data_IF_894289405861
#
_entry.id   IF_894289405861
#
_cell.length_a   1.000
_cell.length_b   1.000
_cell.length_c   1.000
_cell.angle_alpha   90.00
_cell.angle_beta   90.00
_cell.angle_gamma   90.00
#
_symmetry.space_group_name_H-M   'P 1'
#
loop_
_entity.id
_entity.type
_entity.pdbx_description
1 polymer ?
#
# COMPACT_ATOMS: atom_id res chain seq x y z
N UNK A 1 8.74 31.56 -35.44
CA UNK A 1 7.80 30.27 -35.26
C UNK A 1 6.43 30.70 -36.15
N UNK A 2 6.77 29.32 -36.96
CA UNK A 2 5.88 29.42 -37.94
C UNK A 2 4.40 29.10 -37.61
N UNK A 3 3.62 29.09 -38.52
CA UNK A 3 1.93 28.61 -37.77
C UNK A 3 1.66 27.51 -37.49
N UNK A 4 2.11 26.11 -38.63
CA UNK A 4 2.91 24.64 -38.12
C UNK A 4 3.26 24.72 -36.62
N UNK A 5 4.08 25.16 -35.89
CA UNK A 5 4.80 25.02 -34.55
C UNK A 5 4.00 26.10 -33.36
N UNK A 6 2.93 27.20 -33.88
CA UNK A 6 2.21 27.24 -32.83
C UNK A 6 0.73 26.26 -32.50
N UNK A 7 0.37 26.03 -33.68
CA UNK A 7 -0.55 24.59 -33.84
C UNK A 7 -0.30 23.81 -32.82
N UNK A 8 1.05 22.94 -32.94
CA UNK A 8 1.72 21.83 -32.40
C UNK A 8 2.13 21.86 -30.78
N UNK A 9 2.79 23.55 -30.57
CA UNK A 9 2.47 23.55 -29.23
C UNK A 9 1.01 23.75 -28.25
N UNK A 10 0.12 24.44 -29.54
CA UNK A 10 -1.60 23.94 -28.58
C UNK A 10 -1.97 22.65 -28.65
N UNK A 11 -1.27 21.58 -29.24
CA UNK A 11 -1.87 20.25 -29.04
C UNK A 11 -1.48 19.76 -28.55
N UNK A 12 0.30 19.96 -27.61
CA UNK A 12 1.00 19.67 -26.93
C UNK A 12 0.19 20.15 -25.24
N UNK A 13 0.11 21.24 -24.83
CA UNK A 13 -0.57 22.29 -24.48
C UNK A 13 -2.26 21.28 -23.78
N UNK A 14 -2.97 21.24 -24.82
CA UNK A 14 -3.83 20.67 -24.71
C UNK A 14 -4.11 19.24 -23.88
N UNK A 15 -2.77 18.17 -24.75
CA UNK A 15 -2.32 17.11 -24.10
C UNK A 15 -2.53 17.03 -23.01
N UNK A 16 -1.20 17.86 -22.54
CA UNK A 16 -0.54 18.00 -21.05
C UNK A 16 -2.10 18.60 -20.14
N UNK A 17 -2.90 19.24 -20.40
CA UNK A 17 -3.78 19.59 -19.80
C UNK A 17 -5.29 18.41 -19.23
N UNK A 18 -5.43 17.36 -20.34
CA UNK A 18 -5.84 17.05 -20.15
C UNK A 18 -5.10 15.37 -19.73
N UNK A 19 -4.13 14.90 -19.81
CA UNK A 19 -3.66 13.70 -19.37
C UNK A 19 -2.94 13.81 -17.51
N UNK A 20 -2.43 14.75 -17.68
CA UNK A 20 -2.32 14.98 -16.04
C UNK A 20 -2.94 15.16 -15.14
N UNK A 21 -3.94 15.51 -15.10
CA UNK A 21 -5.08 15.86 -14.30
C UNK A 21 -5.84 14.09 -14.11
N UNK A 22 -6.09 13.90 -15.63
CA UNK A 22 -6.62 12.28 -15.45
C UNK A 22 -6.08 11.12 -14.59
N UNK A 23 -4.31 10.86 -14.69
CA UNK A 23 -3.56 10.51 -14.30
C UNK A 23 -3.66 10.46 -12.45
N UNK A 24 -3.70 11.48 -12.36
CA UNK A 24 -3.98 12.60 -11.03
C UNK A 24 -5.08 12.41 -10.21
N UNK A 25 -5.91 11.87 -11.04
CA UNK A 25 -7.21 11.65 -10.32
C UNK A 25 -7.59 10.38 -10.25
N UNK A 26 -7.08 9.71 -10.92
CA UNK A 26 -7.12 7.89 -11.32
C UNK A 26 -6.29 7.35 -10.02
N UNK A 27 -5.10 8.20 -9.54
CA UNK A 27 -4.45 7.45 -8.33
C UNK A 27 -5.33 7.71 -6.98
N UNK A 28 -5.75 8.90 -7.40
CA UNK A 28 -7.02 9.45 -5.57
C UNK A 28 -8.55 8.80 -5.61
N UNK A 29 -8.94 8.18 -6.58
CA UNK A 29 -10.00 7.79 -6.92
C UNK A 29 -9.40 6.49 -6.14
N UNK A 30 -8.66 5.73 -6.59
CA UNK A 30 -8.22 4.52 -5.67
C UNK A 30 -8.36 4.45 -4.38
N UNK A 31 -7.83 5.50 -3.95
CA UNK A 31 -7.76 5.97 -2.42
C UNK A 31 -9.01 5.74 -1.56
N UNK A 32 -9.74 6.76 -2.61
CA UNK A 32 -11.06 6.83 -1.90
C UNK A 32 -12.42 6.14 -2.12
N UNK A 33 -12.14 5.22 -3.05
CA UNK A 33 -13.42 3.56 -3.30
C UNK A 33 -13.06 2.64 -2.54
N UNK A 34 -11.62 2.52 -1.71
CA UNK A 34 -11.64 1.62 -0.49
C UNK A 34 -12.62 2.19 0.57
N UNK A 35 -14.05 1.76 0.24
CA UNK A 35 -14.91 1.42 1.10
C UNK A 35 -15.07 0.61 2.47
N UNK A 36 -14.22 0.94 3.38
CA UNK A 36 -13.85 0.68 4.68
C UNK A 36 -15.19 0.42 5.28
N UNK A 37 -15.78 -0.86 5.01
CA UNK A 37 -16.87 -1.39 5.69
C UNK A 37 -16.87 -1.35 6.86
N UNK A 38 -17.35 -0.51 7.64
CA UNK A 38 -17.72 -0.10 9.38
C UNK A 38 -18.30 -1.94 9.50
N UNK A 39 -17.31 -2.19 9.98
CA UNK A 39 -17.24 -3.55 11.53
C UNK A 39 -15.79 -3.53 11.89
N UNK A 40 -16.13 -2.94 13.20
CA UNK A 40 -14.59 -2.92 14.13
C UNK A 40 -13.90 -1.92 13.76
N UNK A 41 -13.46 -0.72 14.52
CA UNK A 41 -12.24 0.44 14.77
C UNK A 41 -11.65 0.03 15.16
N UNK A 42 -10.69 -0.61 14.92
CA UNK A 42 -9.35 -1.69 14.97
C UNK A 42 -8.17 -0.79 15.11
N UNK A 43 -8.09 -0.86 13.88
CA UNK A 43 -7.14 0.11 12.99
C UNK A 43 -6.83 1.81 13.94
N UNK A 44 -8.32 2.68 14.54
CA UNK A 44 -8.00 3.57 15.15
C UNK A 44 -7.36 3.59 16.50
N UNK A 45 -8.14 2.58 16.85
CA UNK A 45 -7.62 2.20 17.89
C UNK A 45 -6.08 1.88 18.11
N UNK A 46 -5.84 0.37 17.69
CA UNK A 46 -4.22 0.88 17.44
C UNK A 46 -3.32 1.58 16.90
N UNK A 47 -3.54 2.78 16.13
CA UNK A 47 -2.90 4.50 16.01
C UNK A 47 -2.66 4.85 17.17
N UNK A 48 -4.13 4.94 17.78
CA UNK A 48 -3.98 5.51 19.13
C UNK A 48 -2.23 5.38 20.11
N UNK A 49 -2.32 4.06 20.12
CA UNK A 49 -1.38 3.48 20.38
C UNK A 49 0.25 3.74 20.00
N UNK A 50 0.42 4.48 18.90
CA UNK A 50 1.47 4.67 17.86
C UNK A 50 1.78 5.98 18.24
N UNK A 51 3.30 6.46 18.53
CA UNK A 51 3.37 7.80 18.20
C UNK A 51 3.66 8.07 17.26
N UNK A 52 3.26 9.61 16.61
CA UNK A 52 3.52 10.85 15.74
C UNK A 52 4.88 11.27 15.72
N UNK A 53 6.10 11.33 15.26
CA UNK A 53 6.65 11.95 15.00
C UNK A 53 6.73 13.63 14.54
N UNK A 54 5.57 13.57 13.16
CA UNK A 54 5.19 14.13 12.03
C UNK A 54 3.79 14.08 12.03
N UNK A 55 3.08 15.16 11.76
CA UNK A 55 1.29 15.00 11.04
C UNK A 55 1.31 14.08 9.61
N UNK A 56 2.32 13.85 9.04
CA UNK A 56 2.23 13.01 7.83
C UNK A 56 2.26 11.59 8.51
N UNK A 57 2.64 11.00 9.47
CA UNK A 57 3.02 9.94 10.03
C UNK A 57 1.70 9.09 10.14
N UNK A 58 0.33 9.77 10.13
CA UNK A 58 -1.05 9.29 10.23
C UNK A 58 -1.50 8.37 9.13
N UNK A 59 -1.50 9.46 7.98
CA UNK A 59 -1.85 8.91 6.61
C UNK A 59 -0.99 7.30 6.44
N UNK A 60 0.13 7.53 6.95
CA UNK A 60 1.80 6.49 6.46
C UNK A 60 1.25 5.31 7.11
N UNK A 61 1.05 5.39 8.60
CA UNK A 61 0.73 4.37 9.46
C UNK A 61 -0.52 3.45 9.65
N UNK A 62 -1.88 4.37 9.19
CA UNK A 62 -2.99 3.66 8.49
C UNK A 62 -2.90 3.19 7.45
N UNK A 63 -2.23 3.65 6.69
CA UNK A 63 -1.95 2.70 5.18
C UNK A 63 -1.47 1.08 5.33
N UNK A 64 -0.14 1.11 6.13
CA UNK A 64 0.03 0.24 6.11
C UNK A 64 -0.11 -1.05 7.84
N UNK A 65 -1.11 -0.57 8.14
CA UNK A 65 -2.32 -1.27 9.29
C UNK A 65 -3.29 -1.89 8.14
N UNK A 66 -3.97 -0.97 7.50
CA UNK A 66 -4.70 -1.35 6.05
C UNK A 66 -4.28 -2.64 5.60
N UNK A 67 -2.86 -2.57 4.86
CA UNK A 67 -2.17 -3.14 4.33
C UNK A 67 -2.13 -4.74 4.88
N UNK A 68 -1.33 -4.76 6.70
CA UNK A 68 -1.36 -5.94 7.09
C UNK A 68 -2.79 -6.29 7.68
N UNK A 69 -3.43 -5.50 7.44
CA UNK A 69 -4.99 -6.28 7.69
C UNK A 69 -5.57 -7.21 6.49
N UNK A 70 -5.01 -6.54 5.41
CA UNK A 70 -5.87 -7.46 3.71
C UNK A 70 -4.85 -8.87 3.60
N UNK A 71 -3.63 -8.39 3.94
CA UNK A 71 -2.49 -9.66 4.20
C UNK A 71 -3.23 -10.57 4.93
N UNK A 72 -3.65 -10.63 6.23
CA UNK A 72 -4.20 -11.39 7.30
C UNK A 72 -5.21 -11.72 6.92
N UNK A 73 -6.23 -11.22 5.97
CA UNK A 73 -7.73 -11.86 5.51
C UNK A 73 -7.35 -12.94 3.76
N UNK A 74 -6.09 -12.32 3.49
CA UNK A 74 -5.18 -12.94 2.36
C UNK A 74 -4.80 -14.41 2.49
N UNK A 75 -4.29 -13.98 3.62
CA UNK A 75 -3.66 -15.37 4.10
C UNK A 75 -4.46 -16.51 4.90
N UNK A 76 -5.19 -15.63 6.01
CA UNK A 76 -6.38 -16.76 5.70
C UNK A 76 -7.24 -17.49 4.92
N UNK A 77 -7.22 -16.54 3.76
CA UNK A 77 -8.12 -17.36 2.69
C UNK A 77 -7.48 -18.16 2.15
N UNK A 78 -6.45 -18.48 2.22
CA UNK A 78 -5.38 -19.36 1.17
C UNK A 78 -4.82 -20.25 2.17
N UNK A 79 -5.14 -19.91 3.31
CA UNK A 79 -4.57 -20.80 4.29
C UNK A 79 -2.85 -21.23 4.35
N UNK A 80 -2.17 -19.41 4.00
CA UNK A 80 -0.98 -19.00 3.97
C UNK A 80 -0.81 -18.88 5.62
N UNK A 81 0.85 -19.38 6.28
CA UNK A 81 1.20 -19.54 7.54
C UNK A 81 2.40 -18.32 7.32
N UNK A 82 2.01 -17.58 8.42
CA UNK A 82 2.71 -15.91 8.80
C UNK A 82 2.83 -15.45 9.63
N UNK A 83 4.05 -15.12 9.81
CA UNK A 83 4.44 -14.09 11.56
C UNK A 83 5.10 -13.22 11.47
N UNK A 84 4.84 -11.93 11.97
CA UNK A 84 5.53 -10.60 12.05
C UNK A 84 6.86 -11.06 12.65
N UNK A 85 7.64 -9.98 11.39
CA UNK A 85 9.14 -10.24 12.01
C UNK A 85 9.92 -8.64 12.21
N UNK A 86 11.16 -9.10 12.67
CA UNK A 86 12.15 -7.81 12.49
C UNK A 86 11.82 -6.67 12.82
N UNK A 87 11.36 -5.73 12.03
CA UNK A 87 11.07 -3.91 12.78
C UNK A 87 9.79 -4.45 13.38
N UNK A 88 9.14 -5.37 12.83
CA UNK A 88 7.40 -5.27 12.87
C UNK A 88 7.43 -5.80 14.32
N UNK A 89 8.14 -7.06 14.17
CA UNK A 89 7.82 -7.72 15.72
C UNK A 89 8.47 -6.76 16.79
N UNK A 90 9.48 -6.22 16.61
CA UNK A 90 10.37 -5.30 17.63
C UNK A 90 9.47 -4.13 18.26
N UNK A 91 8.48 -3.41 17.21
CA UNK A 91 7.02 -2.65 17.46
C UNK A 91 6.58 -3.39 18.38
N UNK A 92 5.59 -4.41 17.89
CA UNK A 92 4.67 -5.11 18.75
C UNK A 92 5.15 -5.48 20.22
N UNK A 93 6.35 -5.78 20.52
CA UNK A 93 7.00 -6.42 21.68
C UNK A 93 6.86 -4.75 22.63
N UNK A 94 7.66 -4.22 21.98
CA UNK A 94 7.91 -3.01 22.72
C UNK A 94 7.12 -2.07 22.98
N UNK A 95 5.97 -1.69 22.57
CA UNK A 95 4.92 -1.08 22.17
C UNK A 95 3.34 -1.39 21.51
N UNK A 96 3.54 -2.44 21.49
CA UNK A 96 1.68 -3.35 20.89
C UNK A 96 1.17 -2.56 19.45
N UNK A 97 2.37 -1.88 18.43
CA UNK A 97 2.03 -1.35 17.29
C UNK A 97 3.55 -0.86 16.39
N UNK A 98 3.39 -0.33 15.80
CA UNK A 98 4.32 -0.18 14.70
C UNK A 98 4.98 0.92 15.62
N UNK A 99 6.39 0.76 15.08
CA UNK A 99 7.62 1.75 15.54
C UNK A 99 7.20 3.30 14.87
N UNK A 100 7.37 4.20 15.78
CA UNK A 100 6.64 5.88 14.63
C UNK A 100 7.25 5.94 13.45
N UNK A 101 8.72 5.45 13.05
CA UNK A 101 9.18 5.73 11.58
C UNK A 101 8.61 4.51 10.71
N UNK A 102 8.36 3.21 10.85
CA UNK A 102 8.49 2.04 9.92
C UNK A 102 7.21 2.60 8.94
N UNK A 103 7.92 2.33 7.65
CA UNK A 103 7.32 2.52 6.58
C UNK A 103 6.75 1.79 5.62
N UNK A 104 7.33 0.31 6.11
CA UNK A 104 6.72 -1.06 5.86
C UNK A 104 6.63 -1.83 7.13
N UNK A 105 5.91 -2.80 6.44
CA UNK A 105 5.46 -4.04 7.75
C UNK A 105 6.42 -5.65 7.30
N UNK A 106 7.03 -6.05 8.33
CA UNK A 106 8.08 -7.38 7.71
C UNK A 106 7.70 -8.87 8.25
N UNK A 107 6.88 -9.83 7.22
CA UNK A 107 6.24 -11.05 7.38
C UNK A 107 7.22 -11.69 7.29
N UNK A 108 7.28 -13.00 7.94
CA UNK A 108 7.56 -14.05 7.19
C UNK A 108 6.97 -15.36 6.85
N UNK A 109 6.97 -16.11 6.09
CA UNK A 109 6.11 -17.34 5.13
C UNK A 109 6.81 -18.49 5.17
N UNK A 110 6.30 -19.57 5.24
CA UNK A 110 6.92 -20.44 5.33
C UNK A 110 7.50 -20.75 3.79
N UNK A 111 8.69 -21.74 3.46
CA UNK A 111 9.24 -21.26 2.72
C UNK A 111 8.70 -22.32 1.16
N UNK A 112 7.63 -23.44 1.76
CA UNK A 112 6.71 -24.16 1.08
C UNK A 112 5.61 -23.48 0.17
N UNK A 113 5.13 -22.53 1.14
CA UNK A 113 4.12 -21.38 0.46
C UNK A 113 4.36 -20.24 -0.79
N UNK A 114 5.50 -20.29 -0.80
CA UNK A 114 6.57 -18.93 -1.54
C UNK A 114 5.94 -19.39 -3.01
N UNK A 115 5.49 -20.58 -3.72
CA UNK A 115 5.26 -20.55 -4.78
C UNK A 115 3.70 -19.68 -5.37
N UNK A 116 3.49 -20.82 -4.16
CA UNK A 116 1.26 -20.49 -4.42
C UNK A 116 1.22 -18.88 -4.07
N UNK A 117 2.32 -18.33 -2.97
CA UNK A 117 1.97 -16.83 -2.68
C UNK A 117 2.10 -15.85 -4.06
N UNK A 118 3.46 -16.71 -5.05
CA UNK A 118 3.50 -15.89 -6.34
C UNK A 118 2.92 -16.27 -7.31
N UNK A 119 1.78 -17.39 -7.43
CA UNK A 119 0.84 -17.46 -8.32
C UNK A 119 -0.41 -16.71 -7.84
N UNK A 120 -0.53 -16.41 -6.73
CA UNK A 120 -1.89 -15.56 -6.35
C UNK A 120 -1.44 -14.54 -6.29
N UNK A 121 -0.48 -13.89 -6.17
CA UNK A 121 -0.45 -12.27 -6.16
C UNK A 121 -0.69 -12.31 -7.31
N UNK A 122 -0.28 -12.77 -8.55
CA UNK A 122 -0.21 -12.30 -10.04
C UNK A 122 -1.70 -12.06 -10.74
N UNK A 123 -2.82 -13.02 -9.50
CA UNK A 123 -4.22 -12.81 -9.90
C UNK A 123 -4.96 -11.59 -9.04
N UNK A 124 -4.67 -11.59 -7.58
CA UNK A 124 -5.76 -10.99 -6.64
C UNK A 124 -4.65 -9.51 -6.09
N UNK A 125 -3.03 -9.29 -6.60
CA UNK A 125 -2.69 -8.26 -6.42
C UNK A 125 -2.94 -6.95 -7.51
N UNK A 126 -2.67 -5.37 -7.06
CA UNK A 126 -3.55 -5.04 -8.25
C UNK A 126 -1.98 -4.38 -8.66
N UNK A 127 -2.44 -4.87 -9.98
CA UNK A 127 -1.47 -4.16 -11.37
C UNK A 127 -0.59 -3.30 -11.05
N UNK A 128 -0.87 -2.14 -9.88
CA UNK A 128 -0.07 -0.90 -9.46
C UNK A 128 1.39 -1.66 -8.58
N UNK A 129 0.99 -2.68 -7.73
CA UNK A 129 2.06 -2.71 -7.16
C UNK A 129 2.64 -4.02 -8.06
N UNK A 130 4.17 -4.31 -7.61
CA UNK A 130 5.15 -5.34 -8.32
C UNK A 130 5.67 -5.71 -6.73
N UNK A 131 4.93 -7.00 -7.11
CA UNK A 131 5.77 -8.13 -6.09
C UNK A 131 7.83 -8.78 -6.54
N UNK A 132 8.52 -7.68 -6.18
CA UNK A 132 9.86 -7.72 -6.23
C UNK A 132 10.66 -9.01 -5.28
N UNK A 133 11.03 -10.22 -6.11
CA UNK A 133 11.25 -11.44 -5.66
C UNK A 133 13.26 -11.15 -5.94
N UNK A 134 13.24 -11.00 -4.58
CA UNK A 134 15.02 -10.95 -4.60
C UNK A 134 15.57 -12.54 -3.91
N UNK A 135 16.97 -13.10 -5.17
CA UNK A 135 17.40 -14.16 -5.07
C UNK A 135 18.00 -14.29 -3.46
N UNK A 136 17.67 -15.41 -3.60
CA UNK A 136 18.16 -15.50 -1.53
C UNK A 136 19.85 -16.08 -1.59
#
# INVERSE_FOLDING_TARGET
MNCSQKILLIFLFAFCCVTIPMEYYGQYQLFNNITITSTHNWIEKALQKIPTCTQRDRPRQRTILYTLLEWTHFAQKYNIRYWIAYGSLVGYVQRQGLLPHDLDVDLLIMAQDTSQLFQLSQLNFSSIYELKVQPQ
#
